data_IF_998564337873
#
_entry.id   IF_998564337873
#
_cell.length_a   1.000
_cell.length_b   1.000
_cell.length_c   1.000
_cell.angle_alpha   90.00
_cell.angle_beta   90.00
_cell.angle_gamma   90.00
#
_symmetry.space_group_name_H-M   'P 1'
#
loop_
_entity.id
_entity.type
_entity.pdbx_description
1 polymer ?
#
# COMPACT_ATOMS: atom_id res chain seq x y z
N UNK A 1 10.64 -3.17 12.83
CA UNK A 1 9.16 -3.19 12.57
C UNK A 1 8.66 -2.42 11.60
N UNK A 2 7.62 -2.81 10.42
CA UNK A 2 7.52 -1.95 9.42
C UNK A 2 6.20 -1.26 9.39
N UNK A 3 5.91 -0.38 8.90
CA UNK A 3 4.51 0.97 9.27
C UNK A 3 4.55 1.28 7.62
N UNK A 4 3.46 1.17 7.42
CA UNK A 4 2.77 1.94 6.26
C UNK A 4 1.83 2.08 6.50
N UNK A 5 1.42 3.26 5.45
CA UNK A 5 0.72 4.66 5.55
C UNK A 5 -0.32 4.55 4.33
N UNK A 6 -1.46 4.08 4.44
CA UNK A 6 -2.42 4.74 3.24
C UNK A 6 -2.78 6.15 2.97
N UNK A 7 -2.69 6.46 2.03
CA UNK A 7 -3.10 7.94 1.90
C UNK A 7 -4.52 8.23 2.44
N UNK A 8 -5.11 7.52 2.63
CA UNK A 8 -6.76 7.84 3.12
C UNK A 8 -6.26 7.82 5.08
N UNK A 9 -5.27 7.68 5.31
CA UNK A 9 -4.59 7.74 6.81
C UNK A 9 -4.94 6.43 7.60
N UNK A 10 -5.38 5.26 7.05
CA UNK A 10 -4.85 3.72 7.54
C UNK A 10 -3.54 3.41 7.27
N UNK A 11 -2.66 2.81 8.46
CA UNK A 11 -1.60 2.69 9.40
C UNK A 11 -1.56 1.39 9.60
N UNK A 12 -0.50 0.48 9.08
CA UNK A 12 -0.01 -0.77 9.47
C UNK A 12 0.85 -0.83 9.88
N UNK A 13 1.17 -1.65 11.23
CA UNK A 13 2.52 -1.41 12.12
C UNK A 13 2.32 -3.29 12.33
N UNK A 14 3.40 -3.82 11.42
CA UNK A 14 3.59 -5.23 12.13
C UNK A 14 5.59 -5.56 11.52
N UNK A 15 5.72 -6.81 12.74
CA UNK A 15 7.45 -7.38 12.63
C UNK A 15 7.40 -7.70 11.36
N UNK A 16 6.58 -8.82 11.10
CA UNK A 16 6.70 -9.48 9.74
C UNK A 16 6.05 -8.39 8.58
N UNK A 17 7.17 -7.80 7.87
CA UNK A 17 7.32 -7.07 6.59
C UNK A 17 5.94 -7.55 5.54
N UNK A 18 5.63 -8.88 5.26
CA UNK A 18 5.26 -9.61 4.60
C UNK A 18 3.94 -9.21 4.70
N UNK A 19 3.27 -9.27 6.00
CA UNK A 19 2.02 -9.39 6.48
C UNK A 19 1.08 -7.93 6.85
N UNK A 20 2.36 -6.92 7.00
CA UNK A 20 2.18 -5.58 7.06
C UNK A 20 2.12 -5.29 5.39
N UNK A 21 2.86 -5.77 4.25
CA UNK A 21 2.15 -5.40 3.19
C UNK A 21 1.14 -6.32 2.61
N UNK A 22 0.58 -7.46 3.05
CA UNK A 22 -0.46 -8.30 2.66
C UNK A 22 -1.38 -7.23 3.27
N UNK A 23 -1.76 -6.90 4.13
CA UNK A 23 -3.09 -5.92 5.28
C UNK A 23 -2.64 -4.57 4.61
N UNK A 24 -1.86 -4.06 3.80
CA UNK A 24 -2.22 -2.69 2.92
C UNK A 24 -2.61 -3.03 1.30
N UNK A 25 -2.56 -4.56 0.88
CA UNK A 25 -2.99 -4.27 -0.16
C UNK A 25 -4.36 -4.76 0.09
N UNK A 26 -4.90 -5.81 0.86
CA UNK A 26 -5.96 -6.10 1.30
C UNK A 26 -6.96 -4.65 1.46
N UNK A 27 -6.62 -3.73 2.50
CA UNK A 27 -6.92 -2.63 2.72
C UNK A 27 -7.32 -2.20 0.84
N UNK A 28 -5.86 -1.83 0.26
CA UNK A 28 -6.21 -0.81 -0.86
C UNK A 28 -7.41 -1.80 -1.87
N UNK A 29 -7.62 -2.89 -2.15
CA UNK A 29 -8.27 -3.79 -2.67
C UNK A 29 -10.42 -3.40 -2.15
N UNK A 30 -10.19 -3.69 -1.13
CA UNK A 30 -11.45 -3.47 -0.16
C UNK A 30 -11.87 -2.12 -0.07
N UNK A 31 -11.35 -1.11 0.52
CA UNK A 31 -11.71 0.17 0.36
C UNK A 31 -11.51 1.49 -0.77
N UNK A 32 -10.70 0.86 -1.61
CA UNK A 32 -10.03 1.81 -2.91
C UNK A 32 -10.06 1.15 -3.98
N UNK A 33 -11.03 -0.17 -4.25
CA UNK A 33 -11.21 -0.80 -5.36
C UNK A 33 -11.47 -0.23 -6.13
N UNK A 34 -12.64 0.54 -6.10
CA UNK A 34 -13.20 1.33 -7.37
C UNK A 34 -12.52 2.70 -8.27
N UNK A 35 -11.93 3.16 -7.15
CA UNK A 35 -10.44 3.84 -7.22
C UNK A 35 -9.53 3.21 -8.14
N UNK A 36 -8.90 2.18 -7.69
CA UNK A 36 -8.00 1.37 -8.38
C UNK A 36 -8.48 0.96 -9.50
N UNK A 37 -9.35 0.53 -10.23
CA UNK A 37 -10.32 0.18 -11.38
C UNK A 37 -10.27 1.43 -12.07
N UNK A 38 -10.25 2.52 -12.08
CA UNK A 38 -10.49 3.90 -12.59
C UNK A 38 -9.37 4.54 -12.65
N UNK A 39 -7.94 3.49 -12.28
CA UNK A 39 -6.93 4.71 -12.67
C UNK A 39 -6.25 3.95 -13.78
N UNK A 40 -5.47 5.13 -15.02
CA UNK A 40 -4.31 4.26 -15.95
C UNK A 40 -3.32 3.19 -15.63
N UNK A 41 -3.05 2.98 -16.49
CA UNK A 41 -1.43 2.09 -16.47
C UNK A 41 -0.93 2.97 -15.73
N UNK A 42 -0.34 4.06 -16.31
CA UNK A 42 0.52 5.27 -15.44
C UNK A 42 0.42 5.19 -13.74
N UNK A 43 -0.90 5.42 -13.54
CA UNK A 43 -1.41 6.20 -12.55
C UNK A 43 -0.62 5.16 -11.50
N UNK A 44 -1.15 3.81 -11.52
CA UNK A 44 -0.93 2.15 -11.12
C UNK A 44 0.40 2.05 -10.88
N UNK A 45 1.32 1.88 -12.10
CA UNK A 45 2.72 2.35 -12.00
C UNK A 45 3.16 3.54 -10.94
N UNK A 46 2.97 4.06 -10.80
CA UNK A 46 3.23 5.64 -10.24
C UNK A 46 2.59 5.14 -8.35
N UNK A 47 1.64 4.79 -8.43
CA UNK A 47 0.91 4.41 -7.14
C UNK A 47 1.85 2.87 -6.47
N UNK A 48 2.50 2.35 -7.42
CA UNK A 48 3.10 1.08 -6.92
C UNK A 48 4.14 1.07 -6.34
N UNK A 49 4.89 2.15 -7.16
CA UNK A 49 6.30 2.72 -6.62
C UNK A 49 6.66 3.22 -5.36
N UNK A 50 5.27 4.50 -5.04
CA UNK A 50 5.45 4.84 -4.22
C UNK A 50 4.75 3.86 -2.85
N UNK A 51 4.43 3.12 -3.17
CA UNK A 51 4.19 1.83 -2.08
C UNK A 51 5.40 1.07 -1.68
N UNK A 52 6.35 1.05 -3.06
CA UNK A 52 7.12 -0.15 -2.61
C UNK A 52 8.44 0.69 -2.14
N UNK A 53 8.49 2.02 -2.10
CA UNK A 53 9.04 2.46 -1.30
C UNK A 53 8.84 3.09 -0.04
N UNK A 54 7.53 3.17 0.55
CA UNK A 54 7.18 2.87 1.74
C UNK A 54 7.56 1.05 2.18
N UNK A 55 7.68 0.62 1.77
CA UNK A 55 7.87 -1.20 1.96
C UNK A 55 9.77 -1.04 2.08
N UNK A 56 10.43 -0.17 1.44
CA UNK A 56 11.82 -0.42 1.34
C UNK A 56 11.74 0.58 2.90
N UNK A 57 11.31 1.56 2.83
CA UNK A 57 11.87 2.57 4.20
C UNK A 57 11.81 2.29 5.67
N UNK A 58 12.36 1.24 6.09
CA UNK A 58 12.62 0.61 7.04
C UNK A 58 12.88 -0.94 6.94
N UNK A 59 13.09 -1.50 6.17
CA UNK A 59 14.43 -2.76 5.97
C UNK A 59 15.51 -1.93 6.63
#
# INVERSE_FOLDING_TARGET
MKTITCNCGFTVKDTNAYKAEAIMWHHAIHDHGDMLKSMTVDMLEQWLMNKDEQLKAGA
#
